data_IF_560997197867
#
_entry.id   IF_560997197867
#
_cell.length_a   1.000
_cell.length_b   1.000
_cell.length_c   1.000
_cell.angle_alpha   90.00
_cell.angle_beta   90.00
_cell.angle_gamma   90.00
#
_symmetry.space_group_name_H-M   'P 1'
#
loop_
_entity.id
_entity.type
_entity.pdbx_description
1 polymer ?
#
# COMPACT_ATOMS: atom_id res chain seq x y z
N UNK A 1 1.64 -9.63 -5.99
CA UNK A 1 1.77 -8.62 -5.74
C UNK A 1 2.16 -8.66 -4.02
N UNK A 2 2.73 -7.59 -3.13
CA UNK A 2 2.92 -7.75 -1.66
C UNK A 2 1.54 -6.58 -1.32
N UNK A 3 0.86 -7.10 -0.30
CA UNK A 3 -0.16 -5.53 0.35
C UNK A 3 0.53 -5.81 1.76
N UNK A 4 1.02 -4.04 1.95
CA UNK A 4 1.11 -3.63 3.34
C UNK A 4 0.19 -2.70 3.79
N UNK A 5 -0.04 -3.46 4.95
CA UNK A 5 -1.35 -2.86 5.84
C UNK A 5 -0.82 -1.36 6.67
N UNK A 6 -2.04 -0.98 6.67
CA UNK A 6 -2.08 0.64 7.70
C UNK A 6 -1.51 0.50 8.97
N UNK A 7 -2.13 1.51 9.59
CA UNK A 7 -2.24 1.35 11.10
C UNK A 7 -0.43 1.07 11.26
N UNK A 8 -0.53 -0.13 12.66
CA UNK A 8 0.82 -0.56 13.02
C UNK A 8 1.20 -1.18 12.35
N UNK A 9 0.50 -1.85 11.43
CA UNK A 9 0.92 -3.05 10.73
C UNK A 9 1.70 -4.45 11.23
N UNK A 10 1.17 -4.81 12.38
CA UNK A 10 1.41 -5.73 13.10
C UNK A 10 0.19 -6.75 12.97
N UNK A 11 -0.16 -7.93 11.59
CA UNK A 11 -1.40 -8.03 11.85
C UNK A 11 -1.35 -9.70 12.82
N UNK A 12 -0.19 -10.17 12.76
CA UNK A 12 -0.01 -11.51 14.02
C UNK A 12 -0.27 -12.69 13.21
N UNK A 13 -0.38 -13.14 11.83
CA UNK A 13 -0.63 -14.17 11.08
C UNK A 13 -0.45 -14.89 11.99
N UNK A 14 -1.44 -15.89 11.82
CA UNK A 14 -1.71 -17.38 12.53
C UNK A 14 -1.34 -18.52 11.45
N UNK A 15 -0.51 -19.72 12.15
CA UNK A 15 -0.23 -20.78 10.56
C UNK A 15 -1.58 -21.26 10.27
N UNK A 16 -3.05 -20.87 10.76
CA UNK A 16 -3.98 -21.33 9.96
C UNK A 16 -4.14 -20.11 8.89
N UNK A 17 -3.61 -18.94 8.79
CA UNK A 17 -3.87 -17.62 7.95
C UNK A 17 -4.70 -16.60 8.85
N UNK A 18 -5.20 -17.00 9.75
CA UNK A 18 -6.03 -16.28 10.65
C UNK A 18 -5.59 -15.25 10.97
N UNK A 19 -5.63 -13.54 11.56
CA UNK A 19 -5.22 -12.31 12.11
C UNK A 19 -5.31 -12.13 13.52
N UNK A 20 -4.21 -11.87 14.29
CA UNK A 20 -4.89 -11.06 15.56
C UNK A 20 -5.59 -9.95 15.72
N UNK A 21 -4.86 -8.99 14.12
CA UNK A 21 -5.22 -7.68 14.01
C UNK A 21 -5.32 -7.56 12.47
N UNK A 22 -6.02 -6.51 12.11
CA UNK A 22 -6.20 -6.22 10.83
C UNK A 22 -6.91 -6.58 10.03
N UNK A 23 -7.92 -7.43 9.86
CA UNK A 23 -9.23 -7.81 9.46
C UNK A 23 -9.71 -7.11 9.04
N UNK A 24 -10.57 -6.20 9.61
CA UNK A 24 -11.01 -4.68 8.78
C UNK A 24 -10.18 -4.03 8.38
N UNK A 25 -8.51 -4.16 8.05
CA UNK A 25 -8.04 -3.22 7.35
C UNK A 25 -8.46 -3.86 5.97
N UNK A 26 -8.71 -2.17 4.79
CA UNK A 26 -8.44 -2.48 3.48
C UNK A 26 -8.28 -3.45 2.62
N UNK A 27 -6.64 -3.53 2.94
CA UNK A 27 -6.02 -4.74 1.53
C UNK A 27 -6.42 -5.89 2.20
N UNK A 28 -6.06 -5.97 3.58
CA UNK A 28 -6.23 -7.65 4.12
C UNK A 28 -7.82 -7.98 3.90
N UNK A 29 -9.01 -7.51 4.71
CA UNK A 29 -10.15 -8.03 4.37
C UNK A 29 -10.40 -7.29 2.62
N UNK A 30 -9.76 -7.15 1.72
CA UNK A 30 -10.17 -7.32 0.26
C UNK A 30 -8.91 -8.10 -0.58
N UNK A 31 -8.14 -9.08 0.27
CA UNK A 31 -6.84 -9.85 0.02
C UNK A 31 -7.77 -11.07 -0.89
N UNK A 32 -8.88 -11.64 -1.08
CA UNK A 32 -9.86 -12.39 -1.84
C UNK A 32 -10.06 -11.67 -2.75
N UNK A 33 -10.39 -10.85 -3.11
CA UNK A 33 -11.11 -9.71 -4.28
C UNK A 33 -9.78 -9.58 -4.88
N UNK A 34 -8.84 -9.31 -4.43
CA UNK A 34 -7.20 -9.68 -5.55
C UNK A 34 -7.62 -10.73 -6.42
N UNK A 35 -7.04 -11.65 -5.16
CA UNK A 35 -7.13 -13.44 -5.62
C UNK A 35 -8.06 -13.30 -6.91
N UNK A 36 -9.01 -13.31 -6.55
CA UNK A 36 -10.11 -13.60 -7.57
C UNK A 36 -10.17 -12.86 -9.32
N UNK A 37 -9.11 -11.96 -8.94
CA UNK A 37 -8.60 -11.18 -10.02
C UNK A 37 -7.85 -11.82 -10.85
N UNK A 38 -7.22 -13.02 -10.59
CA UNK A 38 -6.00 -13.87 -11.15
C UNK A 38 -4.97 -13.27 -10.57
N UNK A 39 -4.77 -12.62 -9.72
CA UNK A 39 -3.34 -12.16 -8.59
C UNK A 39 -2.80 -12.83 -7.63
N UNK A 40 -2.01 -13.21 -8.03
CA UNK A 40 -0.80 -14.16 -7.11
C UNK A 40 -0.99 -12.78 -5.50
N UNK A 41 -1.34 -13.16 -4.50
CA UNK A 41 -1.47 -12.00 -3.12
C UNK A 41 -0.88 -12.84 -1.93
N UNK A 42 0.18 -11.82 -1.58
CA UNK A 42 1.21 -12.34 -0.63
C UNK A 42 0.19 -10.72 0.42
N UNK A 43 0.94 -11.35 1.95
CA UNK A 43 0.08 -10.58 2.61
C UNK A 43 1.79 -10.90 3.75
N UNK A 44 2.64 -9.49 4.25
CA UNK A 44 3.52 -9.69 5.26
C UNK A 44 3.11 -8.78 6.60
N UNK A 45 3.65 -9.91 7.40
CA UNK A 45 3.62 -9.44 8.77
C UNK A 45 4.74 -8.52 9.35
N UNK A 46 4.77 -7.82 10.06
CA UNK A 46 5.62 -7.14 11.02
C UNK A 46 6.42 -8.46 11.41
N UNK A 47 7.93 -7.80 11.26
CA UNK A 47 9.11 -9.07 10.86
C UNK A 47 9.18 -9.34 12.38
N UNK A 48 9.59 -10.49 12.78
CA UNK A 48 9.69 -11.74 14.13
C UNK A 48 9.89 -10.95 15.10
N UNK A 49 10.93 -9.88 15.25
CA UNK A 49 11.79 -9.11 16.50
C UNK A 49 10.97 -7.53 16.47
N UNK A 50 9.78 -7.84 15.49
CA UNK A 50 8.24 -6.43 16.15
C UNK A 50 7.03 -6.45 16.31
N UNK A 51 6.85 -8.39 16.36
CA UNK A 51 5.94 -8.50 16.58
C UNK A 51 4.83 -7.93 17.87
N UNK A 52 5.39 -6.89 18.76
CA UNK A 52 5.08 -6.04 19.53
C UNK A 52 5.09 -4.93 19.36
N UNK A 53 4.02 -3.61 19.92
CA UNK A 53 4.13 -2.34 20.18
C UNK A 53 5.38 -1.86 20.40
N UNK A 54 5.62 -0.85 19.69
CA UNK A 54 4.88 -0.19 18.52
C UNK A 54 4.58 -0.79 17.23
N UNK A 55 5.52 -2.25 16.82
CA UNK A 55 5.19 -3.12 15.44
C UNK A 55 6.35 -2.13 14.59
N UNK A 56 5.58 -1.55 13.78
CA UNK A 56 5.83 -1.12 12.56
C UNK A 56 6.14 0.51 12.71
N UNK A 57 5.64 1.12 13.57
CA UNK A 57 6.00 2.31 13.89
C UNK A 57 7.57 2.66 14.47
N UNK A 58 8.09 3.96 13.41
CA UNK A 58 9.74 4.60 13.59
C UNK A 58 10.15 3.39 12.68
N UNK A 59 9.67 2.26 12.06
CA UNK A 59 10.53 0.95 11.12
C UNK A 59 10.19 1.11 9.90
N UNK A 60 9.23 1.68 9.48
CA UNK A 60 8.49 1.34 8.08
C UNK A 60 9.93 2.42 7.11
N UNK A 61 10.49 3.04 7.64
CA UNK A 61 11.17 3.69 7.18
C UNK A 61 12.77 3.27 7.19
N UNK A 62 13.34 2.12 7.41
CA UNK A 62 14.62 1.52 7.80
C UNK A 62 15.45 1.29 6.70
N UNK A 63 16.31 1.14 6.85
CA UNK A 63 17.39 -0.34 6.04
C UNK A 63 17.02 -1.45 6.32
N UNK A 64 16.56 -1.69 7.87
CA UNK A 64 15.64 -2.97 8.16
C UNK A 64 14.57 -3.45 7.47
N UNK A 65 13.89 -2.68 7.64
CA UNK A 65 12.39 -2.99 6.76
C UNK A 65 12.81 -2.90 5.16
N UNK A 66 13.78 -2.10 4.70
CA UNK A 66 13.87 -2.51 3.04
C UNK A 66 14.60 -3.75 2.75
N UNK A 67 15.83 -4.00 3.70
CA UNK A 67 16.23 -5.37 4.00
C UNK A 67 15.23 -6.58 4.20
N UNK A 68 14.01 -6.84 4.87
CA UNK A 68 12.91 -7.79 4.92
C UNK A 68 12.25 -7.46 4.06
N UNK A 69 11.60 -6.52 3.68
CA UNK A 69 11.17 -6.67 2.41
C UNK A 69 11.54 -7.08 1.11
N UNK A 70 13.12 -6.80 0.64
CA UNK A 70 13.38 -7.19 -0.42
C UNK A 70 13.44 -8.94 -0.44
N UNK A 71 13.78 -9.52 0.98
CA UNK A 71 13.72 -10.94 0.87
C UNK A 71 12.42 -11.58 0.63
N UNK A 72 11.60 -10.73 1.12
CA UNK A 72 10.11 -11.00 0.62
C UNK A 72 9.68 -10.68 -0.91
N UNK A 73 10.23 -9.44 -1.52
CA UNK A 73 10.20 -9.40 -2.96
C UNK A 73 11.21 -11.17 -3.80
N UNK A 74 12.21 -10.94 -3.50
CA UNK A 74 13.27 -12.46 -3.57
C UNK A 74 12.67 -13.55 -3.23
N UNK A 75 12.05 -13.75 -2.25
CA UNK A 75 11.02 -14.75 -2.02
C UNK A 75 9.85 -15.14 -3.10
N UNK A 76 8.82 -14.04 -3.65
CA UNK A 76 7.91 -13.73 -4.49
C UNK A 76 8.69 -14.44 -5.95
N UNK A 77 9.53 -13.44 -6.11
CA UNK A 77 10.06 -13.86 -7.66
C UNK A 77 10.55 -15.57 -7.42
N UNK A 78 11.08 -16.00 -6.53
CA UNK A 78 11.22 -17.64 -6.46
C UNK A 78 10.17 -18.30 -7.07
N UNK A 79 8.89 -17.84 -6.68
CA UNK A 79 7.72 -18.58 -6.62
C UNK A 79 7.00 -18.39 -7.70
N UNK A 80 7.63 -17.87 -8.71
CA UNK A 80 6.99 -17.61 -9.68
C UNK A 80 7.39 -16.29 -10.96
N UNK A 81 7.22 -16.57 -12.32
CA UNK A 81 7.27 -15.67 -13.45
C UNK A 81 6.37 -14.29 -13.43
N UNK A 82 6.56 -13.53 -13.42
CA UNK A 82 5.95 -12.17 -13.19
C UNK A 82 6.47 -10.52 -11.97
N UNK A 83 6.12 -9.64 -12.47
CA UNK A 83 6.01 -8.27 -11.94
C UNK A 83 5.43 -8.41 -10.04
N UNK A 84 6.92 -8.07 -9.69
CA UNK A 84 6.29 -8.00 -7.90
C UNK A 84 6.08 -6.31 -7.84
N UNK A 85 4.59 -6.47 -7.45
CA UNK A 85 4.28 -4.69 -7.12
C UNK A 85 3.99 -4.79 -5.38
N UNK A 86 4.25 -3.47 -5.06
CA UNK A 86 4.16 -3.43 -3.90
C UNK A 86 2.46 -2.69 -3.38
N UNK A 87 1.35 -2.94 -2.97
CA UNK A 87 0.53 -2.10 -2.65
C UNK A 87 0.50 -1.72 -1.55
N UNK A 88 0.21 -0.75 -1.03
CA UNK A 88 0.01 -0.20 1.03
C UNK A 88 -1.02 1.26 0.57
N UNK A 89 -1.46 0.98 1.96
CA UNK A 89 -3.04 1.08 1.91
C UNK A 89 -2.60 2.36 3.18
N UNK A 90 -3.00 3.47 3.70
CA UNK A 90 -2.78 4.41 5.36
C UNK A 90 -1.09 4.29 4.96
N UNK A 91 -0.64 4.26 6.40
CA UNK A 91 0.50 4.22 6.89
C UNK A 91 1.62 2.83 6.03
N UNK A 92 0.49 2.04 5.41
CA UNK A 92 0.98 1.08 4.68
C UNK A 92 1.92 1.41 3.75
N UNK A 93 1.51 2.94 3.05
CA UNK A 93 2.00 3.51 1.60
C UNK A 93 3.61 4.18 2.34
N UNK A 94 3.66 4.18 3.68
CA UNK A 94 4.79 5.05 3.76
C UNK A 94 6.02 3.69 3.75
N UNK A 95 5.70 2.41 3.75
CA UNK A 95 6.82 1.50 3.61
C UNK A 95 6.87 1.38 2.14
N UNK A 96 5.55 0.92 1.52
CA UNK A 96 5.68 0.81 -0.36
C UNK A 96 6.69 1.53 -1.03
N UNK A 97 6.28 2.97 -0.75
CA UNK A 97 6.74 4.04 -1.48
C UNK A 97 8.19 4.03 -1.18
N UNK A 98 8.76 4.17 0.41
CA UNK A 98 9.88 4.21 1.02
C UNK A 98 10.82 2.86 0.02
N UNK A 99 10.19 1.69 0.68
CA UNK A 99 11.08 0.85 -0.31
C UNK A 99 11.23 1.03 -1.49
N UNK A 100 10.25 1.13 -2.23
CA UNK A 100 10.65 1.84 -4.05
C UNK A 100 11.61 2.95 -4.29
N UNK A 101 11.89 3.63 -3.27
CA UNK A 101 13.23 4.76 -3.21
C UNK A 101 14.23 4.30 -2.92
N UNK A 102 14.43 2.79 -2.43
CA UNK A 102 15.41 2.63 -1.88
C UNK A 102 15.94 1.01 -2.14
N UNK A 103 14.78 0.36 -2.93
CA UNK A 103 15.17 -1.03 -3.55
C UNK A 103 15.25 -0.94 -5.42
N UNK A 104 16.13 -1.58 -6.28
CA UNK A 104 16.43 -1.23 -7.71
C UNK A 104 16.18 -2.54 -8.25
N UNK A 105 15.70 -2.11 -9.15
CA UNK A 105 16.10 -3.55 -9.98
C UNK A 105 15.41 -5.00 -9.57
N UNK A 106 15.82 -6.48 -9.62
CA UNK A 106 15.83 -7.04 -9.15
C UNK A 106 15.13 -7.59 -7.71
N UNK A 107 15.72 -5.88 -6.76
CA UNK A 107 15.54 -6.46 -5.41
C UNK A 107 14.27 -5.58 -5.31
N UNK A 108 14.22 -4.95 -6.29
CA UNK A 108 13.19 -3.69 -6.21
C UNK A 108 11.81 -3.96 -6.54
N UNK A 109 10.50 -3.57 -6.41
CA UNK A 109 9.10 -3.82 -7.18
C UNK A 109 9.22 -3.14 -8.03
N UNK A 110 8.34 -3.88 -9.41
CA UNK A 110 8.37 -3.37 -10.60
C UNK A 110 7.43 -2.47 -10.50
N UNK A 111 6.21 -2.11 -9.48
CA UNK A 111 5.54 -1.51 -10.11
C UNK A 111 4.96 -0.90 -8.39
N UNK A 112 3.90 0.31 -8.13
CA UNK A 112 3.39 0.62 -6.89
C UNK A 112 1.98 1.20 -6.82
N UNK A 113 1.45 0.67 -5.62
CA UNK A 113 0.08 1.49 -5.93
C UNK A 113 -0.16 2.01 -4.55
N UNK A 114 -0.27 3.03 -4.22
CA UNK A 114 -1.24 4.03 -2.89
C UNK A 114 -2.12 4.06 -3.09
N UNK A 115 -3.14 3.27 -2.02
CA UNK A 115 -4.49 3.43 -1.56
C UNK A 115 -4.65 4.90 -0.34
N UNK A 116 -5.37 5.52 -0.14
CA UNK A 116 -5.76 6.28 0.93
C UNK A 116 -4.19 6.61 1.76
N UNK A 117 -3.60 7.58 0.41
CA UNK A 117 -1.86 7.45 1.02
C UNK A 117 -1.82 8.14 2.17
N UNK A 118 -0.87 8.61 2.86
CA UNK A 118 -0.55 9.45 3.95
C UNK A 118 0.42 10.59 3.46
N UNK A 119 -0.38 11.76 2.84
CA UNK A 119 -0.36 12.91 2.33
C UNK A 119 0.49 13.80 3.17
N UNK A 120 0.26 13.72 4.46
CA UNK A 120 0.31 14.64 5.98
C UNK A 120 0.79 14.12 6.99
N UNK A 121 1.70 14.06 7.69
CA UNK A 121 2.44 13.53 9.08
C UNK A 121 3.41 14.21 10.00
N UNK A 122 3.03 14.42 11.12
CA UNK A 122 3.54 15.28 11.91
C UNK A 122 4.53 14.38 12.71
N UNK A 123 4.16 13.24 13.01
CA UNK A 123 4.84 12.25 13.97
C UNK A 123 5.96 11.62 12.94
N UNK A 124 6.07 11.57 11.44
CA UNK A 124 6.70 10.49 10.32
C UNK A 124 7.08 11.24 9.26
N UNK A 125 7.82 11.04 8.50
CA UNK A 125 8.11 11.51 7.22
C UNK A 125 6.63 10.50 6.22
N UNK A 126 5.67 11.72 5.70
CA UNK A 126 4.87 11.02 4.87
C UNK A 126 5.09 11.05 3.59
N UNK A 127 4.80 10.53 2.47
CA UNK A 127 5.22 9.98 1.47
C UNK A 127 5.43 11.37 0.40
N UNK A 128 4.97 12.65 0.28
CA UNK A 128 5.15 13.64 -0.84
C UNK A 128 6.72 14.36 0.01
N UNK A 129 6.54 13.77 1.19
CA UNK A 129 8.35 14.47 1.45
C UNK A 129 9.59 13.13 1.45
N UNK A 130 9.24 12.18 -0.03
CA UNK A 130 10.27 11.28 0.27
C UNK A 130 10.70 12.16 -0.73
N UNK A 131 11.99 10.98 -1.23
CA UNK A 131 13.05 11.61 -2.77
C UNK A 131 12.43 10.44 -4.21
N UNK A 132 10.89 11.38 -4.42
CA UNK A 132 10.18 10.12 -5.29
C UNK A 132 10.47 10.55 -5.99
N UNK A 133 11.33 11.61 -6.62
CA UNK A 133 11.80 11.69 -8.22
C UNK A 133 12.88 10.48 -8.46
N UNK A 134 13.56 9.91 -7.70
CA UNK A 134 14.49 9.14 -7.98
C UNK A 134 13.66 7.42 -8.43
N UNK A 135 12.32 7.51 -8.24
CA UNK A 135 11.85 6.57 -8.37
C UNK A 135 11.89 6.46 -10.21
N UNK A 136 11.32 5.52 -11.13
CA UNK A 136 10.97 5.13 -12.29
C UNK A 136 10.31 3.87 -12.67
N UNK A 137 9.40 3.77 -11.84
CA UNK A 137 8.79 2.51 -12.35
C UNK A 137 7.43 3.22 -11.99
N UNK A 138 6.12 1.88 -12.55
CA UNK A 138 4.64 2.41 -12.85
C UNK A 138 3.88 2.83 -11.01
N UNK A 139 3.35 4.20 -10.96
CA UNK A 139 2.33 4.22 -9.43
C UNK A 139 1.18 4.66 -10.11
N UNK A 140 0.43 4.22 -9.13
CA UNK A 140 -0.99 4.22 -9.08
C UNK A 140 -1.10 4.87 -7.99
N UNK A 141 -1.88 6.19 -7.89
CA UNK A 141 -2.48 6.53 -6.47
C UNK A 141 -4.18 6.03 -6.52
N UNK A 142 -4.54 5.61 -5.35
CA UNK A 142 -6.27 5.54 -5.47
C UNK A 142 -6.58 6.12 -3.81
N UNK A 143 -7.57 7.05 -4.14
CA UNK A 143 -8.45 7.99 -3.09
C UNK A 143 -9.60 7.88 -3.47
N UNK A 144 -9.98 7.78 -2.04
CA UNK A 144 -11.60 8.26 -2.03
C UNK A 144 -11.83 9.99 -2.08
N UNK A 145 -12.84 10.37 -2.89
CA UNK A 145 -12.47 11.73 -2.73
C UNK A 145 -13.11 12.37 -1.65
N UNK A 146 -14.17 11.94 -0.59
CA UNK A 146 -14.16 12.28 0.86
C UNK A 146 -13.63 12.02 1.74
N UNK A 147 -12.31 11.21 1.45
CA UNK A 147 -11.56 10.66 2.45
C UNK A 147 -11.36 11.59 3.97
N UNK A 148 -11.71 11.45 4.64
CA UNK A 148 -12.25 12.59 5.81
C UNK A 148 -10.94 12.24 6.93
N UNK A 149 -10.39 11.03 6.86
CA UNK A 149 -8.68 11.12 7.20
C UNK A 149 -7.77 12.29 7.26
N UNK A 150 -6.93 13.02 7.99
CA UNK A 150 -6.56 14.66 7.98
C UNK A 150 -5.42 14.50 7.67
N UNK A 151 -4.42 12.52 7.79
CA UNK A 151 -3.31 12.40 7.25
C UNK A 151 -3.26 11.88 5.69
N UNK A 152 -5.18 11.98 4.88
CA UNK A 152 -5.10 11.13 3.47
C UNK A 152 -6.06 12.28 3.08
N UNK A 153 -6.10 13.10 3.24
CA UNK A 153 -6.59 14.42 2.65
C UNK A 153 -6.94 14.07 0.97
N UNK A 154 -7.96 14.25 0.33
CA UNK A 154 -7.83 13.75 -0.69
C UNK A 154 -7.20 15.73 -1.92
N UNK A 155 -7.55 16.71 -1.22
CA UNK A 155 -7.24 17.99 -1.55
C UNK A 155 -6.07 17.94 -1.27
N UNK A 156 -5.17 16.80 -0.77
CA UNK A 156 -4.10 17.66 -0.52
C UNK A 156 -3.05 16.48 -1.58
N UNK A 157 -3.61 15.55 -2.74
CA UNK A 157 -2.95 15.07 -3.75
C UNK A 157 -1.80 15.47 -4.64
N UNK A 158 -2.43 16.90 -5.19
CA UNK A 158 -1.77 17.70 -5.96
C UNK A 158 0.11 17.61 -5.64
N UNK A 159 0.57 17.64 -4.71
CA UNK A 159 1.50 17.68 -3.90
C UNK A 159 2.28 16.31 -4.36
N UNK A 160 1.53 15.39 -4.13
CA UNK A 160 2.03 13.82 -4.47
C UNK A 160 2.17 14.17 -5.93
N UNK A 161 0.49 14.26 -6.51
CA UNK A 161 1.19 13.85 -8.61
C UNK A 161 1.99 14.74 -8.98
N UNK A 162 2.39 16.40 -8.41
CA UNK A 162 3.42 16.93 -8.87
C UNK A 162 4.96 16.24 -8.86
N UNK A 163 5.37 15.47 -7.83
CA UNK A 163 6.61 14.52 -7.83
C UNK A 163 6.29 13.52 -8.75
N UNK A 164 5.05 13.35 -8.96
CA UNK A 164 5.01 11.39 -9.77
C UNK A 164 5.12 12.20 -11.37
N UNK A 165 4.99 13.70 -11.52
CA UNK A 165 4.77 13.68 -13.57
C UNK A 165 6.22 13.12 -13.97
N UNK A 166 7.19 12.97 -13.54
CA UNK A 166 7.93 12.18 -14.80
C UNK A 166 8.19 11.18 -15.23
N UNK A 167 7.16 10.24 -14.13
CA UNK A 167 6.96 8.50 -14.60
C UNK A 167 6.92 8.30 -15.69
N UNK A 168 7.09 7.52 -16.56
CA UNK A 168 6.66 7.15 -17.54
C UNK A 168 5.29 6.83 -18.08
N UNK A 169 4.67 5.88 -16.31
CA UNK A 169 2.97 5.91 -15.99
C UNK A 169 2.72 6.14 -14.83
N UNK A 170 1.62 6.69 -14.58
CA UNK A 170 0.91 7.05 -13.59
C UNK A 170 -0.31 7.51 -13.67
N UNK A 171 -1.01 7.43 -12.92
CA UNK A 171 -2.73 7.34 -12.58
C UNK A 171 -3.15 7.80 -11.63
N UNK A 172 -4.22 8.40 -11.38
CA UNK A 172 -4.89 8.67 -10.09
C UNK A 172 -6.70 7.95 -10.03
N UNK A 173 -6.98 6.97 -9.78
CA UNK A 173 -8.34 6.74 -9.31
C UNK A 173 -8.96 6.97 -8.07
N UNK A 174 -10.21 8.05 -8.39
CA UNK A 174 -11.12 8.33 -7.66
C UNK A 174 -12.03 8.15 -7.15
N UNK A 175 -12.38 7.29 -6.36
CA UNK A 175 -14.06 6.87 -5.92
C UNK A 175 -14.64 7.90 -4.89
N UNK A 176 -15.92 7.54 -5.28
CA UNK A 176 -17.13 8.32 -4.63
C UNK A 176 -18.25 6.82 -4.32
N UNK A 177 -19.27 7.37 -3.36
CA UNK A 177 -20.39 6.28 -2.86
C UNK A 177 -19.61 6.12 -1.97
N UNK A 178 -20.04 4.65 -1.80
CA UNK A 178 -19.81 3.83 -0.91
C UNK A 178 -20.46 3.72 0.84
N UNK A 179 -20.10 3.69 2.02
CA UNK A 179 -20.72 3.64 3.34
C UNK A 179 -19.07 4.28 4.14
N UNK A 180 -19.96 5.29 5.17
CA UNK A 180 -18.62 6.11 6.00
C UNK A 180 -18.88 5.53 7.62
N UNK A 181 -18.59 4.97 8.19
CA UNK A 181 -18.43 4.48 9.84
C UNK A 181 -17.28 4.52 10.49
N UNK A 182 -17.81 5.22 11.27
CA UNK A 182 -16.61 5.38 12.76
C UNK A 182 -15.34 6.51 12.54
N UNK A 183 -14.05 6.76 12.76
CA UNK A 183 -13.88 7.82 12.87
C UNK A 183 -13.06 8.02 11.71
N UNK A 184 -13.19 9.01 10.85
CA UNK A 184 -12.47 9.37 9.66
C UNK A 184 -11.07 8.39 9.10
N UNK A 185 -10.51 8.54 10.08
CA UNK A 185 -8.77 7.25 9.55
C UNK A 185 -9.69 5.64 9.44
N UNK A 186 -10.65 5.22 10.39
CA UNK A 186 -10.51 4.21 10.44
C UNK A 186 -10.94 3.14 9.17
N UNK A 187 -11.04 1.88 9.17
CA UNK A 187 -11.14 0.81 7.78
C UNK A 187 -12.63 0.77 7.33
N UNK A 188 -13.21 1.44 8.16
CA UNK A 188 -14.80 1.26 7.45
C UNK A 188 -15.55 2.68 7.14
N UNK A 189 -14.35 3.56 7.53
CA UNK A 189 -14.84 4.79 6.53
C UNK A 189 -14.28 4.87 5.41
N UNK A 190 -15.07 6.26 4.70
CA UNK A 190 -14.54 6.32 3.42
C UNK A 190 -12.98 5.82 3.02
N UNK A 191 -12.26 6.28 4.26
CA UNK A 191 -10.34 6.08 4.62
C UNK A 191 -10.13 4.50 3.79
N UNK A 192 -11.22 3.78 4.69
CA UNK A 192 -11.02 2.03 3.87
C UNK A 192 -11.39 1.83 2.60
N UNK A 193 -12.56 2.69 2.13
CA UNK A 193 -12.83 2.23 0.34
C UNK A 193 -14.44 1.56 0.96
N UNK A 194 -14.94 1.50 2.51
CA UNK A 194 -16.20 0.63 2.98
C UNK A 194 -17.03 0.88 1.74
N UNK A 195 -17.63 -0.86 1.57
CA UNK A 195 -18.63 -0.94 0.65
C UNK A 195 -18.35 -0.83 -0.81
N UNK A 196 -17.14 -0.32 -1.22
CA UNK A 196 -16.23 -0.06 -2.79
C UNK A 196 -15.73 -0.95 -3.08
N UNK A 197 -15.12 -1.86 -2.03
CA UNK A 197 -14.14 -2.78 -2.39
C UNK A 197 -13.66 -3.50 -3.36
N UNK A 198 -14.69 -4.25 -3.86
CA UNK A 198 -15.11 -4.65 -5.42
C UNK A 198 -14.37 -4.03 -6.27
N UNK A 199 -15.02 -3.14 -6.57
CA UNK A 199 -15.00 -2.02 -7.67
C UNK A 199 -13.76 -1.60 -7.49
N UNK A 200 -12.77 -1.00 -6.56
CA UNK A 200 -11.60 -0.31 -6.18
C UNK A 200 -10.69 -1.16 -6.46
N UNK A 201 -10.39 -2.90 -5.65
CA UNK A 201 -9.74 -3.99 -6.52
C UNK A 201 -10.02 -4.05 -7.51
N UNK A 202 -11.18 -4.41 -8.46
CA UNK A 202 -11.14 -4.57 -10.21
C UNK A 202 -10.47 -3.53 -11.00
N UNK A 203 -10.84 -2.28 -10.53
CA UNK A 203 -9.60 -1.41 -11.34
C UNK A 203 -8.58 -1.25 -11.03
N UNK A 204 -7.61 -1.37 -9.91
CA UNK A 204 -6.34 -1.33 -9.52
C UNK A 204 -6.04 -2.90 -10.24
N UNK A 205 -6.74 -3.88 -10.28
CA UNK A 205 -5.89 -4.63 -10.94
C UNK A 205 -5.82 -4.65 -12.53
N UNK A 206 -7.06 -4.57 -13.25
CA UNK A 206 -6.99 -4.00 -14.39
C UNK A 206 -5.81 -2.94 -14.84
N UNK A 207 -5.40 -1.77 -13.89
CA UNK A 207 -4.72 -0.85 -14.26
C UNK A 207 -3.23 -1.56 -14.34
N UNK A 208 -2.98 -2.48 -13.52
CA UNK A 208 -1.71 -3.04 -12.92
C UNK A 208 -1.68 -4.58 -14.07
N UNK A 209 -2.51 -5.13 -15.06
CA UNK A 209 -2.27 -5.80 -16.03
C UNK A 209 -2.52 -4.95 -17.37
N UNK A 210 -2.70 -4.37 -17.30
CA UNK A 210 -2.50 -2.98 -18.33
C UNK A 210 -1.25 -2.29 -18.70
N UNK A 211 -0.34 -2.69 -17.24
CA UNK A 211 1.23 -1.89 -16.93
C UNK A 211 1.98 -2.87 -17.67
N UNK A 212 1.39 -4.21 -17.72
CA UNK A 212 2.19 -5.69 -18.29
C UNK A 212 2.52 -5.78 -20.11
N UNK A 213 1.95 -5.19 -20.33
CA UNK A 213 1.10 -5.13 -21.69
C UNK A 213 2.34 -4.24 -22.10
#
# INVERSE_FOLDING_TARGET
MILLAGGHGGLGIFPNGSFRWGEGNFLIRSRQLFADQGLNVVIVDAPSDRQTAPYLAGFRQTPEHAADIGAVIAWVRAQGKGPVWLIGTSRGTQSAAFLATRLAGREGPDGLVLTATILKDNKGRPVPAMPLEQLTLPVLLVHHERDGCSHCAYADLPELQAKLRHLPRTALLSFQGGANRGDPCEAYAYHGFNGLEKEVVTQIAAWIRAAQK
#
